data_IF_880316651807
#
_entry.id   IF_880316651807
#
_cell.length_a   1.000
_cell.length_b   1.000
_cell.length_c   1.000
_cell.angle_alpha   90.00
_cell.angle_beta   90.00
_cell.angle_gamma   90.00
#
_symmetry.space_group_name_H-M   'P 1'
#
loop_
_entity.id
_entity.type
_entity.pdbx_description
1 polymer ?
#
# COMPACT_ATOMS: atom_id res chain seq x y z
N UNK A 1 -4.02 -17.93 -17.87
CA UNK A 1 -4.91 -16.70 -17.66
C UNK A 1 -4.44 -15.59 -19.13
N UNK A 2 -5.48 -15.11 -19.85
CA UNK A 2 -5.23 -14.11 -20.96
C UNK A 2 -4.41 -12.66 -20.58
N UNK A 3 -3.08 -12.78 -20.84
CA UNK A 3 -2.86 -11.31 -20.50
C UNK A 3 -2.59 -9.90 -21.63
N UNK A 4 -3.88 -9.15 -21.15
CA UNK A 4 -3.37 -7.95 -22.68
C UNK A 4 -2.79 -6.59 -21.69
N UNK A 5 -1.67 -6.90 -22.21
CA UNK A 5 -0.76 -5.75 -22.42
C UNK A 5 -1.53 -4.30 -22.82
N UNK A 6 -1.37 -2.99 -21.78
CA UNK A 6 -1.76 -1.56 -22.38
C UNK A 6 -0.52 -0.87 -22.38
N UNK A 7 0.10 -0.42 -23.24
CA UNK A 7 0.97 0.72 -23.05
C UNK A 7 0.49 1.89 -22.61
N UNK A 8 1.05 2.22 -21.79
CA UNK A 8 0.74 4.03 -21.25
C UNK A 8 1.86 4.45 -21.98
N UNK A 9 1.10 5.92 -22.10
CA UNK A 9 1.46 6.72 -23.07
C UNK A 9 2.85 7.67 -22.50
N UNK A 10 4.06 8.20 -23.42
CA UNK A 10 5.51 8.16 -23.21
C UNK A 10 5.74 9.64 -21.89
N UNK A 11 6.32 9.62 -21.01
CA UNK A 11 6.35 10.66 -19.78
C UNK A 11 5.30 10.40 -18.95
N UNK A 12 4.43 10.12 -18.64
CA UNK A 12 3.16 9.59 -18.01
C UNK A 12 3.35 9.00 -16.58
N UNK A 13 3.01 9.32 -15.80
CA UNK A 13 3.39 8.88 -14.34
C UNK A 13 1.96 8.46 -13.39
N UNK A 14 1.04 8.69 -13.97
CA UNK A 14 0.09 9.00 -12.69
C UNK A 14 -1.37 8.10 -14.08
N UNK A 15 -1.87 7.24 -13.63
CA UNK A 15 -2.80 7.02 -14.21
C UNK A 15 -3.73 7.64 -15.03
N UNK A 16 -4.60 9.02 -14.17
CA UNK A 16 -5.07 9.89 -14.47
C UNK A 16 -4.91 10.52 -15.72
N UNK A 17 -3.61 10.29 -16.25
CA UNK A 17 -2.86 11.17 -17.09
C UNK A 17 -3.25 10.80 -18.49
N UNK A 18 -3.03 9.25 -18.59
CA UNK A 18 -3.25 8.32 -19.62
C UNK A 18 -4.91 7.49 -19.22
N UNK A 19 -5.61 8.30 -18.76
CA UNK A 19 -7.44 7.94 -18.63
C UNK A 19 -7.84 7.58 -19.65
N UNK A 20 -7.64 8.00 -20.68
CA UNK A 20 -8.20 8.03 -21.97
C UNK A 20 -7.66 6.85 -22.89
N UNK A 21 -6.77 6.40 -23.00
CA UNK A 21 -6.00 4.49 -23.19
C UNK A 21 -7.02 4.19 -22.06
N UNK A 22 -6.20 4.14 -21.16
CA UNK A 22 -7.05 3.34 -20.11
C UNK A 22 -8.68 2.52 -20.25
N UNK A 23 -9.28 4.15 -20.29
CA UNK A 23 -10.69 3.84 -20.79
C UNK A 23 -11.11 3.23 -21.71
N UNK A 24 -10.13 3.37 -23.19
CA UNK A 24 -10.46 3.08 -24.20
C UNK A 24 -10.56 1.27 -24.35
N UNK A 25 -9.70 0.62 -23.45
CA UNK A 25 -9.21 -0.53 -23.36
C UNK A 25 -9.78 -1.41 -22.10
N UNK A 26 -9.72 -1.09 -21.13
CA UNK A 26 -10.56 -1.85 -19.91
C UNK A 26 -11.76 -1.77 -20.38
N UNK A 27 -12.81 -2.77 -19.95
CA UNK A 27 -14.09 -3.21 -20.46
C UNK A 27 -14.54 -1.95 -19.32
N UNK A 28 -15.90 -1.37 -19.97
CA UNK A 28 -16.81 -0.91 -18.89
C UNK A 28 -17.86 -0.94 -18.07
N UNK A 29 -18.02 -3.06 -18.38
CA UNK A 29 -18.71 -3.71 -17.14
C UNK A 29 -17.99 -5.54 -17.26
N UNK A 30 -17.94 -6.28 -16.47
CA UNK A 30 -17.70 -7.10 -16.66
C UNK A 30 -16.45 -7.64 -15.34
N UNK A 31 -15.18 -8.66 -15.57
CA UNK A 31 -14.94 -9.12 -14.62
C UNK A 31 -13.41 -9.15 -15.07
N UNK A 32 -12.62 -8.45 -14.72
CA UNK A 32 -10.94 -8.67 -14.96
C UNK A 32 -9.60 -8.00 -13.55
N UNK A 33 -8.77 -8.30 -14.22
CA UNK A 33 -7.60 -7.84 -12.88
C UNK A 33 -6.79 -6.67 -13.33
N UNK A 34 -6.26 -5.97 -13.13
CA UNK A 34 -5.43 -4.99 -13.37
C UNK A 34 -4.29 -4.22 -12.31
N UNK A 35 -3.29 -5.12 -13.23
CA UNK A 35 -2.19 -5.15 -13.48
C UNK A 35 -1.47 -3.86 -12.86
N UNK A 36 -1.51 -2.90 -12.02
CA UNK A 36 -0.74 -1.55 -12.27
C UNK A 36 0.43 -1.46 -12.49
N UNK A 37 1.71 -2.40 -12.14
CA UNK A 37 2.66 -3.37 -12.58
C UNK A 37 3.83 -1.62 -11.84
N UNK A 38 3.21 -0.58 -11.41
CA UNK A 38 3.53 0.75 -10.23
C UNK A 38 2.79 1.22 -9.27
N UNK A 39 3.83 1.01 -7.87
CA UNK A 39 3.22 1.46 -7.13
C UNK A 39 2.66 2.83 -6.92
N UNK A 40 1.62 3.42 -6.13
CA UNK A 40 1.55 4.97 -6.31
C UNK A 40 0.97 5.75 -7.63
N UNK A 41 0.93 5.19 -8.79
CA UNK A 41 0.17 5.76 -9.88
C UNK A 41 -0.83 6.30 -10.03
N UNK A 42 -1.16 6.07 -8.87
CA UNK A 42 -2.82 6.79 -8.84
C UNK A 42 -4.42 6.09 -9.16
N UNK A 43 -3.86 4.71 -9.09
CA UNK A 43 -5.22 3.30 -9.66
C UNK A 43 -6.26 3.66 -9.02
N UNK A 44 -6.51 4.04 -7.86
CA UNK A 44 -8.02 3.99 -6.84
C UNK A 44 -8.65 5.58 -7.36
N UNK A 45 -7.29 6.82 -7.18
CA UNK A 45 -7.58 8.18 -7.68
C UNK A 45 -8.65 8.13 -8.88
N UNK A 46 -8.05 7.15 -10.27
CA UNK A 46 -8.79 7.10 -10.77
C UNK A 46 -10.02 6.62 -11.03
N UNK A 47 -10.17 5.95 -10.59
CA UNK A 47 -11.73 5.21 -10.22
C UNK A 47 -12.26 6.23 -9.65
N UNK A 48 -11.84 6.71 -8.32
CA UNK A 48 -12.99 7.57 -7.38
C UNK A 48 -13.52 8.76 -8.48
N UNK A 49 -12.22 9.23 -9.35
CA UNK A 49 -12.93 10.55 -9.93
C UNK A 49 -13.23 10.37 -11.43
N UNK A 50 -13.48 8.58 -11.32
CA UNK A 50 -14.81 8.49 -12.65
C UNK A 50 -16.32 8.40 -12.29
N UNK A 51 -16.82 8.64 -13.64
CA UNK A 51 -18.70 9.41 -13.49
C UNK A 51 -18.79 8.39 -13.33
N UNK A 52 -19.02 7.06 -13.09
CA UNK A 52 -19.89 5.88 -12.38
C UNK A 52 -19.75 5.92 -11.12
N UNK A 53 -20.67 5.16 -10.33
CA UNK A 53 -21.30 4.51 -8.83
C UNK A 53 -19.54 3.53 -8.79
N UNK A 54 -19.47 3.55 -7.94
CA UNK A 54 -18.30 2.71 -7.38
C UNK A 54 -18.16 2.22 -5.79
N UNK A 55 -17.79 0.91 -5.56
CA UNK A 55 -17.64 0.05 -4.20
C UNK A 55 -16.26 -0.10 -4.29
N UNK A 56 -15.64 0.91 -3.33
CA UNK A 56 -14.20 0.84 -3.50
C UNK A 56 -13.65 -0.37 -1.84
N UNK A 57 -13.23 -1.70 -2.07
CA UNK A 57 -12.94 -2.16 -1.05
C UNK A 57 -11.43 -2.32 -1.07
N UNK A 58 -10.93 -2.53 0.65
CA UNK A 58 -9.75 -2.42 0.68
C UNK A 58 -9.42 -3.04 2.27
N UNK A 59 -9.02 -3.96 1.99
CA UNK A 59 -8.31 -4.40 2.97
C UNK A 59 -7.86 -3.92 4.66
N UNK A 60 -7.75 -2.71 4.30
CA UNK A 60 -7.02 -1.91 5.10
C UNK A 60 -7.72 -0.10 5.51
N UNK A 61 -8.95 -0.44 6.74
CA UNK A 61 -9.07 0.88 7.17
C UNK A 61 -8.39 2.25 6.76
N UNK A 62 -7.74 2.53 6.76
CA UNK A 62 -6.54 3.50 6.97
C UNK A 62 -6.49 3.78 5.42
N UNK A 63 -6.55 3.07 4.46
CA UNK A 63 -6.20 3.29 3.12
C UNK A 63 -7.50 4.17 2.88
N UNK A 64 -8.82 3.68 3.52
CA UNK A 64 -9.86 3.95 3.10
C UNK A 64 -10.29 6.00 3.64
N UNK A 65 -9.58 5.58 5.40
CA UNK A 65 -9.58 6.65 5.98
C UNK A 65 -8.78 8.52 4.92
N UNK A 66 -7.71 7.48 4.39
CA UNK A 66 -6.40 8.57 3.66
C UNK A 66 -7.52 8.98 2.61
N UNK A 67 -7.98 8.24 1.61
CA UNK A 67 -8.74 8.40 0.60
C UNK A 67 -10.26 9.44 0.93
N UNK A 68 -10.93 9.10 1.89
CA UNK A 68 -12.22 10.00 2.36
C UNK A 68 -11.25 11.42 2.61
N UNK A 69 -9.94 11.85 3.25
CA UNK A 69 -9.67 12.84 3.31
C UNK A 69 -9.28 13.77 2.61
N UNK A 70 -8.30 13.01 1.08
CA UNK A 70 -8.10 13.40 0.22
C UNK A 70 -9.45 13.60 -1.07
N UNK A 71 -10.22 13.19 -0.65
CA UNK A 71 -11.76 14.05 -1.70
C UNK A 71 -12.69 13.94 -1.24
N UNK A 72 -12.91 15.35 -0.06
CA UNK A 72 -14.48 15.31 0.33
C UNK A 72 -14.80 16.17 -0.65
N UNK A 73 -14.38 16.62 -1.71
CA UNK A 73 -16.04 16.54 -3.18
C UNK A 73 -16.45 15.79 -3.68
N UNK A 74 -16.16 14.41 -3.46
CA UNK A 74 -16.45 13.55 -4.27
C UNK A 74 -18.09 12.71 -3.13
N UNK A 75 -18.31 13.46 -2.14
CA UNK A 75 -19.63 12.95 -1.31
C UNK A 75 -19.73 11.50 -0.17
N UNK A 76 -18.56 10.80 -0.28
CA UNK A 76 -18.07 9.88 -0.16
C UNK A 76 -19.11 9.25 1.31
N UNK A 77 -18.96 7.84 0.83
CA UNK A 77 -19.68 7.36 2.35
C UNK A 77 -18.20 5.90 2.90
N UNK A 78 -18.15 6.16 4.01
CA UNK A 78 -17.18 5.20 4.34
C UNK A 78 -17.50 4.31 5.85
N UNK A 79 -17.65 3.54 5.85
CA UNK A 79 -17.61 2.57 7.05
C UNK A 79 -16.26 2.70 8.12
N UNK A 80 -16.48 2.85 9.39
CA UNK A 80 -15.67 3.47 10.72
C UNK A 80 -14.93 2.10 11.29
N UNK A 81 -14.08 2.07 11.31
CA UNK A 81 -13.62 0.81 12.59
C UNK A 81 -14.31 1.00 13.57
N UNK A 82 -14.97 -0.29 14.22
CA UNK A 82 -15.72 -0.34 15.30
C UNK A 82 -16.94 0.16 15.55
N UNK A 83 -17.64 0.08 14.46
CA UNK A 83 -18.76 0.88 13.67
C UNK A 83 -19.94 -0.42 14.38
N UNK A 84 -20.76 -0.02 14.81
CA UNK A 84 -21.74 -1.33 15.05
C UNK A 84 -22.73 -1.41 13.73
N UNK A 85 -22.83 -2.94 13.88
CA UNK A 85 -23.42 -3.19 12.23
C UNK A 85 -24.87 -2.77 11.73
N UNK A 86 -25.31 -1.96 12.72
CA UNK A 86 -26.62 -1.76 12.56
C UNK A 86 -26.39 0.22 12.21
N UNK A 87 -25.81 0.64 12.72
CA UNK A 87 -25.17 1.86 12.36
C UNK A 87 -24.45 2.15 11.25
N UNK A 88 -24.14 1.30 10.57
CA UNK A 88 -23.48 1.14 9.43
C UNK A 88 -24.75 1.03 8.24
N UNK A 89 -25.63 -0.48 8.40
CA UNK A 89 -26.64 -0.35 7.59
C UNK A 89 -27.54 1.07 7.75
N UNK A 90 -27.72 1.54 8.50
CA UNK A 90 -28.71 2.68 8.44
C UNK A 90 -28.26 3.66 7.76
N UNK A 91 -26.50 4.05 8.15
CA UNK A 91 -25.93 4.94 7.41
C UNK A 91 -25.89 4.67 5.95
N UNK A 92 -25.71 3.57 5.76
CA UNK A 92 -25.89 3.09 4.17
C UNK A 92 -26.91 3.48 3.07
N UNK A 93 -27.82 3.21 4.30
CA UNK A 93 -29.25 3.50 3.31
C UNK A 93 -29.59 4.89 3.18
N UNK A 94 -28.91 5.73 4.79
CA UNK A 94 -29.63 6.95 4.10
C UNK A 94 -29.00 7.47 2.93
N UNK A 95 -27.57 7.14 2.80
CA UNK A 95 -26.65 7.91 1.94
C UNK A 95 -27.08 7.41 0.60
N UNK A 96 -27.64 6.16 0.23
CA UNK A 96 -28.40 5.60 -0.90
C UNK A 96 -29.47 5.94 -1.05
N UNK A 97 -30.16 5.97 -0.07
CA UNK A 97 -31.45 7.22 -0.19
C UNK A 97 -31.24 8.69 -0.66
N UNK A 98 -30.39 8.97 0.38
CA UNK A 98 -30.22 10.56 -0.49
C UNK A 98 -29.17 11.15 -1.88
N UNK A 99 -28.71 9.91 -2.26
CA UNK A 99 -28.30 10.16 -3.61
C UNK A 99 -29.05 10.24 -4.60
N UNK A 100 -29.04 11.40 -5.31
CA UNK A 100 -29.93 11.68 -6.83
C UNK A 100 -29.31 11.45 -7.73
N UNK A 101 -28.07 10.32 -8.17
CA UNK A 101 -27.37 10.47 -9.37
C UNK A 101 -28.62 9.31 -10.57
N UNK A 102 -28.50 10.00 -11.45
CA UNK A 102 -28.72 8.92 -12.22
C UNK A 102 -27.89 8.55 -13.63
N UNK A 103 -27.76 7.63 -13.59
CA UNK A 103 -26.93 7.76 -15.39
C UNK A 103 -27.24 7.84 -16.44
N UNK A 104 -26.70 9.06 -16.92
CA UNK A 104 -26.90 9.54 -18.25
C UNK A 104 -27.70 10.87 -18.07
N UNK A 105 -28.45 10.93 -16.58
CA UNK A 105 -29.27 12.71 -16.43
C UNK A 105 -28.79 13.28 -15.70
N UNK A 106 -27.53 12.15 -15.01
CA UNK A 106 -26.28 14.44 -13.79
C UNK A 106 -26.69 13.59 -12.73
N UNK A 107 -26.02 14.25 -11.79
CA UNK A 107 -25.90 13.85 -10.52
C UNK A 107 -24.49 13.08 -10.18
N UNK A 108 -23.73 13.81 -8.70
CA UNK A 108 -22.67 12.90 -8.04
C UNK A 108 -22.75 11.02 -8.03
N UNK A 109 -22.40 10.93 -8.99
CA UNK A 109 -22.16 9.03 -8.70
C UNK A 109 -21.78 8.77 -7.27
N UNK A 110 -22.86 7.68 -6.33
CA UNK A 110 -22.12 7.23 -5.69
C UNK A 110 -20.78 6.74 -5.34
N UNK A 111 -20.20 7.01 -4.14
CA UNK A 111 -18.54 6.49 -3.94
C UNK A 111 -18.59 5.73 -2.62
N UNK A 112 -18.29 4.43 -2.35
CA UNK A 112 -19.07 3.89 -1.37
C UNK A 112 -17.30 3.10 -0.72
N UNK A 113 -17.16 3.64 0.11
CA UNK A 113 -15.62 3.02 0.67
C UNK A 113 -15.50 2.05 1.47
N UNK A 114 -15.36 0.76 1.57
CA UNK A 114 -15.57 -0.54 2.56
C UNK A 114 -14.11 -0.98 2.78
N UNK A 115 -14.14 -1.80 3.65
CA UNK A 115 -13.32 -3.02 4.20
C UNK A 115 -14.06 -4.62 3.60
N UNK A 116 -13.03 -5.24 3.53
CA UNK A 116 -13.55 -6.67 3.38
C UNK A 116 -14.86 -7.13 4.07
N UNK A 117 -14.50 -6.91 5.28
CA UNK A 117 -14.78 -7.59 6.62
C UNK A 117 -16.39 -7.25 6.45
N UNK A 118 -16.57 -5.76 6.11
CA UNK A 118 -17.83 -4.88 5.78
C UNK A 118 -18.73 -5.05 4.13
N UNK A 119 -17.54 -5.45 3.70
CA UNK A 119 -18.21 -5.52 2.20
C UNK A 119 -19.80 -5.85 1.81
N UNK A 120 -19.84 -7.23 2.35
CA UNK A 120 -21.18 -8.08 2.05
C UNK A 120 -22.09 -7.39 2.67
N UNK A 121 -22.26 -6.20 3.14
CA UNK A 121 -23.58 -5.66 3.38
C UNK A 121 -23.96 -4.28 3.02
N UNK A 122 -22.60 -4.11 2.28
CA UNK A 122 -23.14 -3.08 0.96
C UNK A 122 -23.25 -4.27 -0.42
N UNK A 123 -23.10 -5.38 -0.21
CA UNK A 123 -23.55 -5.91 -1.54
C UNK A 123 -25.11 -6.46 -1.20
N UNK A 124 -25.31 -6.95 -0.02
CA UNK A 124 -26.53 -7.36 0.42
C UNK A 124 -27.57 -6.10 0.20
N UNK A 125 -27.08 -4.90 0.65
CA UNK A 125 -27.71 -3.37 0.07
C UNK A 125 -28.51 -3.33 -1.11
N UNK A 126 -26.71 -3.36 -2.00
CA UNK A 126 -27.58 -3.07 -3.58
C UNK A 126 -28.14 -4.07 -4.41
N UNK A 127 -27.94 -5.41 -3.19
CA UNK A 127 -29.02 -6.31 -4.18
C UNK A 127 -30.35 -6.44 -3.93
N UNK A 128 -30.93 -5.95 -2.37
CA UNK A 128 -31.93 -5.77 -2.37
C UNK A 128 -32.72 -4.34 -2.93
N UNK A 129 -31.72 -3.59 -3.38
CA UNK A 129 -32.58 -2.52 -3.68
C UNK A 129 -32.30 -3.04 -5.43
N UNK A 130 -31.77 -4.19 -5.80
CA UNK A 130 -31.59 -4.38 -7.56
C UNK A 130 -30.69 -3.27 -8.43
N UNK A 131 -29.93 -2.54 -7.81
CA UNK A 131 -28.90 -2.10 -8.24
C UNK A 131 -27.10 -2.26 -8.41
N UNK A 132 -26.75 -3.61 -7.78
CA UNK A 132 -25.91 -3.96 -7.70
C UNK A 132 -25.10 -3.87 -8.90
N UNK A 133 -24.88 -4.09 -10.17
CA UNK A 133 -24.56 -3.77 -11.58
C UNK A 133 -24.72 -2.53 -12.06
N UNK A 134 -25.08 -1.88 -11.57
CA UNK A 134 -24.84 -0.60 -11.65
C UNK A 134 -23.01 -0.17 -11.03
N UNK A 135 -22.89 -0.48 -10.32
CA UNK A 135 -21.63 -0.46 -9.79
C UNK A 135 -20.64 -1.27 -10.02
N UNK A 136 -19.59 -0.24 -10.23
CA UNK A 136 -18.14 -1.10 -10.28
C UNK A 136 -17.65 -1.18 -8.84
N UNK A 137 -17.14 -2.66 -8.90
CA UNK A 137 -16.89 -3.30 -7.63
C UNK A 137 -15.13 -2.79 -7.65
N UNK A 138 -14.04 -2.04 -6.86
CA UNK A 138 -12.60 -1.89 -7.12
C UNK A 138 -12.08 -2.91 -5.86
N UNK A 139 -11.54 -3.74 -5.98
CA UNK A 139 -11.29 -4.86 -4.86
C UNK A 139 -9.42 -4.29 -5.04
N UNK A 140 -9.03 -3.49 -4.35
CA UNK A 140 -7.86 -2.21 -4.09
C UNK A 140 -7.00 -3.32 -3.50
N UNK A 141 -5.56 -3.27 -4.04
CA UNK A 141 -4.87 -4.42 -3.31
C UNK A 141 -5.15 -5.65 -2.80
N UNK A 142 -5.66 -6.56 -4.03
CA UNK A 142 -6.43 -7.54 -3.95
C UNK A 142 -5.60 -9.00 -3.69
N UNK A 143 -3.86 -8.63 -3.74
CA UNK A 143 -3.18 -9.83 -3.94
C UNK A 143 -3.03 -9.99 -1.79
N UNK A 144 -3.37 -9.03 -1.02
CA UNK A 144 -3.74 -9.60 -0.09
C UNK A 144 -4.70 -10.40 0.79
N UNK A 145 -5.89 -11.16 -0.17
CA UNK A 145 -6.53 -11.96 -0.13
C UNK A 145 -6.30 -13.62 -0.50
N UNK A 146 -5.10 -13.32 -1.25
CA UNK A 146 -3.88 -14.51 -1.26
C UNK A 146 -2.98 -14.72 -0.22
N UNK A 147 -2.48 -13.54 0.00
CA UNK A 147 -0.70 -13.55 1.13
C UNK A 147 -1.79 -13.58 2.77
N UNK A 148 -2.71 -12.81 2.81
CA UNK A 148 -3.32 -13.09 4.37
C UNK A 148 -3.88 -14.55 4.38
N UNK A 149 -4.21 -15.34 3.37
CA UNK A 149 -4.67 -16.53 3.47
C UNK A 149 -4.39 -17.65 4.45
N UNK A 150 -3.10 -17.39 5.15
CA UNK A 150 -2.31 -18.26 6.86
C UNK A 150 -3.72 -17.94 7.61
N UNK A 151 -4.25 -16.39 7.38
CA UNK A 151 -4.67 -15.73 8.95
C UNK A 151 -5.89 -15.58 8.84
N UNK A 152 -6.36 -15.26 7.15
CA UNK A 152 -8.19 -15.33 7.37
C UNK A 152 -8.55 -15.78 6.01
N UNK A 153 -7.83 -16.86 5.55
CA UNK A 153 -8.24 -17.23 3.91
C UNK A 153 -9.61 -17.88 4.17
N UNK A 154 -10.18 -18.42 5.41
CA UNK A 154 -11.55 -18.66 5.32
C UNK A 154 -13.01 -17.34 4.47
N UNK A 155 -12.57 -16.32 4.99
CA UNK A 155 -13.07 -15.30 5.02
C UNK A 155 -12.91 -14.48 3.77
N UNK A 156 -11.47 -14.29 3.57
CA UNK A 156 -11.50 -14.03 2.52
C UNK A 156 -11.49 -14.73 1.18
N UNK A 157 -11.80 -16.13 1.23
CA UNK A 157 -12.45 -17.00 0.22
C UNK A 157 -13.93 -17.26 0.23
N UNK A 158 -14.67 -16.79 1.44
CA UNK A 158 -16.21 -16.25 1.61
C UNK A 158 -16.27 -15.07 0.92
N UNK A 159 -15.88 -13.94 1.01
CA UNK A 159 -16.04 -12.69 0.11
C UNK A 159 -15.68 -12.97 -1.20
N UNK A 160 -14.89 -13.39 -1.81
CA UNK A 160 -14.75 -13.53 -3.22
C UNK A 160 -15.73 -14.53 -3.85
N UNK A 161 -16.42 -15.47 -3.11
CA UNK A 161 -17.31 -16.48 -3.41
C UNK A 161 -18.60 -15.65 -3.50
N UNK A 162 -18.97 -14.93 -2.87
CA UNK A 162 -20.05 -13.96 -2.49
C UNK A 162 -19.91 -13.21 -3.41
N UNK A 163 -18.91 -11.96 -3.72
CA UNK A 163 -18.73 -11.19 -4.86
C UNK A 163 -18.89 -11.33 -6.21
N UNK A 164 -17.75 -12.73 -6.40
CA UNK A 164 -17.99 -13.38 -7.51
C UNK A 164 -19.71 -13.90 -8.15
N UNK A 165 -20.75 -13.97 -7.28
CA UNK A 165 -21.85 -14.88 -7.02
C UNK A 165 -22.23 -13.86 -7.73
N UNK A 166 -22.25 -12.40 -7.23
CA UNK A 166 -23.55 -11.58 -7.08
C UNK A 166 -23.20 -10.33 -7.95
N UNK A 167 -22.03 -9.69 -8.05
CA UNK A 167 -21.59 -8.91 -9.11
C UNK A 167 -20.89 -8.84 -10.36
N UNK A 168 -21.31 -7.87 -11.28
CA UNK A 168 -21.27 -8.64 -12.83
C UNK A 168 -19.67 -7.49 -13.24
N UNK A 169 -19.68 -6.44 -12.58
CA UNK A 169 -18.40 -5.68 -13.10
C UNK A 169 -17.64 -5.17 -11.53
N UNK A 170 -16.55 -5.85 -11.55
CA UNK A 170 -15.22 -6.18 -10.78
C UNK A 170 -14.05 -5.98 -11.40
N UNK A 171 -13.44 -5.45 -10.68
CA UNK A 171 -12.35 -4.77 -10.98
C UNK A 171 -10.60 -5.41 -9.77
N UNK A 172 -10.35 -6.47 -10.26
CA UNK A 172 -9.47 -6.86 -8.75
C UNK A 172 -8.08 -5.98 -9.42
N UNK A 173 -7.20 -4.54 -8.79
CA UNK A 173 -6.47 -3.90 -8.59
C UNK A 173 -5.22 -4.18 -7.68
N UNK A 174 -3.94 -4.32 -8.51
CA UNK A 174 -2.49 -4.14 -7.75
C UNK A 174 -1.77 -3.65 -8.29
N UNK A 175 -0.49 -3.01 -7.48
CA UNK A 175 0.62 -2.96 -8.24
C UNK A 175 1.10 -3.93 -8.46
N UNK A 176 1.32 -5.13 -7.25
CA UNK A 176 2.22 -6.35 -6.98
C UNK A 176 1.54 -7.46 -6.74
N UNK A 177 0.47 -8.04 -7.56
CA UNK A 177 -0.41 -8.95 -7.91
C UNK A 177 0.36 -10.36 -8.00
N UNK A 178 -0.50 -11.14 -7.58
CA UNK A 178 -0.08 -12.71 -7.06
C UNK A 178 0.53 -13.59 -8.22
N UNK A 179 1.24 -14.73 -8.36
CA UNK A 179 1.77 -15.19 -9.74
C UNK A 179 0.32 -15.91 -10.06
N UNK A 180 0.90 -15.51 -11.33
CA UNK A 180 -0.49 -16.46 -12.00
C UNK A 180 -0.72 -17.49 -11.78
N UNK A 181 0.36 -18.65 -11.02
CA UNK A 181 -0.61 -20.36 -10.79
C UNK A 181 -1.61 -19.79 -9.42
N UNK A 182 -1.06 -18.78 -8.89
CA UNK A 182 -1.90 -18.47 -7.68
C UNK A 182 -3.31 -17.78 -7.73
N UNK A 183 -3.39 -16.96 -9.00
CA UNK A 183 -4.32 -16.81 -9.30
C UNK A 183 -5.40 -17.77 -10.12
N UNK A 184 -4.71 -18.56 -11.14
CA UNK A 184 -5.35 -19.75 -11.65
C UNK A 184 -5.83 -20.61 -11.15
N UNK A 185 -5.77 -21.21 -9.44
CA UNK A 185 -5.99 -22.20 -8.87
C UNK A 185 -6.92 -21.14 -8.40
N UNK A 186 -7.94 -20.12 -8.27
CA UNK A 186 -9.03 -20.10 -8.31
C UNK A 186 -9.90 -19.30 -8.95
N UNK A 187 -10.71 -20.23 -8.84
CA UNK A 187 -12.03 -20.33 -9.51
C UNK A 187 -12.45 -19.17 -10.09
N UNK A 188 -12.77 -17.73 -9.87
CA UNK A 188 -13.31 -16.47 -9.20
C UNK A 188 -12.18 -15.66 -10.23
N UNK A 189 -11.01 -16.32 -10.38
CA UNK A 189 -10.03 -15.37 -11.34
C UNK A 189 -10.20 -16.53 -12.70
N UNK A 190 -10.57 -17.48 -12.65
CA UNK A 190 -10.34 -17.94 -14.49
C UNK A 190 -11.21 -17.40 -15.22
N UNK A 191 -11.99 -16.82 -15.06
CA UNK A 191 -13.27 -15.87 -16.47
C UNK A 191 -12.41 -14.36 -16.30
N UNK A 192 -11.76 -13.76 -15.34
CA UNK A 192 -11.11 -13.05 -15.94
C UNK A 192 -9.96 -11.88 -16.71
N UNK A 193 -10.14 -11.08 -17.14
CA UNK A 193 -9.01 -11.12 -18.56
C UNK A 193 -8.19 -10.03 -17.82
N UNK A 194 -7.01 -10.03 -17.89
CA UNK A 194 -6.11 -9.64 -17.30
C UNK A 194 -5.02 -8.40 -17.92
N UNK A 195 -5.68 -7.19 -17.54
CA UNK A 195 -4.98 -6.30 -17.60
C UNK A 195 -3.48 -5.67 -17.20
N UNK A 196 -2.66 -5.81 -18.13
CA UNK A 196 -1.15 -5.45 -17.42
C UNK A 196 -0.60 -4.06 -18.04
N UNK A 197 -0.46 -3.14 -17.20
CA UNK A 197 -0.32 -1.85 -17.48
C UNK A 197 1.43 -1.62 -17.79
N UNK A 198 2.39 -1.12 -19.12
CA UNK A 198 3.32 -1.17 -19.43
C UNK A 198 3.88 0.34 -19.38
N UNK A 199 4.65 0.38 -18.81
CA UNK A 199 5.06 2.11 -17.88
C UNK A 199 6.64 2.07 -19.06
N UNK A 200 6.25 3.36 -19.05
CA UNK A 200 7.72 4.02 -20.78
C UNK A 200 8.78 4.06 -19.20
N UNK A 201 10.13 3.39 -19.47
CA UNK A 201 11.24 2.77 -19.19
C UNK A 201 11.31 4.56 -17.94
N UNK A 202 11.30 5.49 -18.74
CA UNK A 202 12.08 6.78 -17.99
C UNK A 202 10.94 7.07 -16.75
N UNK A 203 9.89 6.71 -16.77
CA UNK A 203 9.28 7.07 -15.28
C UNK A 203 8.93 6.03 -14.35
N UNK A 204 9.79 4.68 -15.04
CA UNK A 204 10.01 3.78 -13.73
C UNK A 204 11.12 4.15 -12.97
N UNK A 205 11.22 4.22 -11.59
CA UNK A 205 12.41 4.42 -10.54
C UNK A 205 12.66 3.25 -10.16
N UNK A 206 14.05 3.20 -10.06
CA UNK A 206 14.97 1.52 -9.02
C UNK A 206 15.39 2.20 -8.37
N UNK A 207 14.70 1.39 -7.24
CA UNK A 207 15.22 1.47 -6.00
C UNK A 207 16.75 0.87 -5.48
N UNK A 208 17.46 1.90 -5.33
CA UNK A 208 19.28 1.37 -5.25
C UNK A 208 18.70 0.59 -3.47
N UNK A 209 19.03 -0.34 -3.40
CA UNK A 209 18.87 -1.25 -2.48
C UNK A 209 20.74 -1.48 -2.00
N UNK A 210 20.80 -1.32 -0.31
CA UNK A 210 21.97 -1.64 0.14
C UNK A 210 21.91 -2.35 1.38
N UNK A 211 22.02 -3.43 0.93
CA UNK A 211 22.18 -4.72 2.41
C UNK A 211 23.30 -4.46 3.74
N UNK A 212 22.31 -4.43 4.79
CA UNK A 212 23.59 -4.39 5.65
C UNK A 212 23.40 -6.21 6.20
N UNK A 213 24.62 -6.76 6.23
CA UNK A 213 24.81 -7.98 7.00
C UNK A 213 24.89 -7.88 8.17
N UNK A 214 23.86 -8.88 9.12
CA UNK A 214 24.02 -8.84 10.13
C UNK A 214 25.17 -9.81 10.56
N UNK A 215 26.57 -9.26 11.60
CA UNK A 215 27.47 -10.36 11.58
C UNK A 215 27.12 -11.59 13.08
N UNK A 216 27.62 -12.05 13.34
CA UNK A 216 27.34 -12.67 14.78
C UNK A 216 27.26 -12.25 16.14
N UNK A 217 25.89 -11.99 16.29
CA UNK A 217 25.51 -11.76 17.77
C UNK A 217 25.19 -10.45 18.08
N UNK A 218 24.60 -9.53 16.29
CA UNK A 218 24.00 -8.52 16.15
C UNK A 218 22.68 -8.93 15.86
N UNK A 219 21.87 -7.78 16.75
CA UNK A 219 20.37 -7.91 16.23
C UNK A 219 19.93 -6.74 15.43
N UNK A 220 18.50 -6.83 15.18
CA UNK A 220 18.05 -5.51 14.40
C UNK A 220 18.48 -4.60 15.29
N UNK A 221 18.20 -4.58 16.91
CA UNK A 221 18.25 -3.59 17.75
C UNK A 221 19.47 -2.91 17.93
N UNK A 222 20.42 -3.86 18.31
CA UNK A 222 21.85 -3.38 18.24
C UNK A 222 22.32 -2.31 16.88
N UNK A 223 21.79 -3.15 15.80
CA UNK A 223 22.45 -2.14 14.26
C UNK A 223 21.41 -0.57 14.09
N UNK A 224 20.41 -0.73 14.75
CA UNK A 224 19.72 0.32 14.82
C UNK A 224 19.73 1.46 15.91
N UNK A 225 20.41 0.55 17.31
CA UNK A 225 20.82 1.48 17.77
C UNK A 225 22.24 2.24 17.39
N UNK A 226 22.94 1.24 16.47
CA UNK A 226 24.20 2.00 15.78
C UNK A 226 23.81 3.46 14.73
N UNK A 227 23.28 3.11 14.30
CA UNK A 227 22.58 3.79 13.68
C UNK A 227 21.86 5.09 13.85
N UNK A 228 21.16 4.93 14.93
CA UNK A 228 20.71 6.22 15.96
C UNK A 228 21.72 6.62 16.31
N UNK A 229 23.02 6.35 17.08
CA UNK A 229 24.43 6.91 17.67
C UNK A 229 24.92 7.71 16.18
N UNK A 230 25.01 7.07 15.32
CA UNK A 230 25.59 7.84 13.86
C UNK A 230 24.86 8.96 12.98
N UNK A 231 23.80 8.69 13.77
CA UNK A 231 22.65 9.67 13.01
C UNK A 231 22.96 11.40 14.32
N UNK A 232 23.01 10.94 15.36
CA UNK A 232 22.93 11.89 16.51
C UNK A 232 24.85 12.56 16.63
N UNK A 233 25.54 11.76 15.89
CA UNK A 233 26.90 12.32 16.42
C UNK A 233 26.89 13.16 14.68
N UNK A 234 26.27 12.99 13.70
CA UNK A 234 26.42 13.41 12.30
C UNK A 234 25.39 14.48 11.80
N UNK A 235 24.32 13.95 12.58
CA UNK A 235 22.87 15.16 11.98
C UNK A 235 22.35 14.52 10.84
N UNK A 236 22.82 13.17 10.28
CA UNK A 236 21.75 12.42 8.83
C UNK A 236 22.04 11.01 9.00
N UNK A 237 20.89 10.34 8.44
CA UNK A 237 21.04 8.70 8.14
C UNK A 237 22.10 8.61 7.29
N UNK A 238 21.86 9.85 5.53
CA UNK A 238 22.21 9.41 4.44
C UNK A 238 22.97 10.41 4.07
N UNK A 239 23.83 11.01 3.21
CA UNK A 239 24.12 12.29 2.09
C UNK A 239 24.57 11.80 1.00
N UNK A 240 24.01 12.52 -0.20
CA UNK A 240 24.34 12.92 -1.68
C UNK A 240 25.03 14.22 -1.83
N UNK A 241 25.66 13.72 -2.47
CA UNK A 241 26.38 15.16 -3.79
C UNK A 241 25.53 14.71 -5.46
N UNK A 242 25.15 15.64 -5.73
CA UNK A 242 24.41 15.92 -7.15
C UNK A 242 24.75 17.59 -7.05
N UNK A 243 25.21 17.68 -8.50
CA UNK A 243 25.94 19.02 -9.34
C UNK A 243 26.63 19.76 -7.89
N UNK A 244 27.67 19.10 -7.27
CA UNK A 244 28.11 19.74 -6.00
C UNK A 244 27.94 20.33 -5.16
N UNK A 245 26.32 20.52 -5.19
CA UNK A 245 25.80 20.78 -3.68
C UNK A 245 25.31 19.05 -3.22
N UNK A 246 25.60 19.17 -2.10
CA UNK A 246 25.36 18.07 -0.49
C UNK A 246 24.07 18.25 -0.07
N UNK A 247 23.14 17.31 -0.12
CA UNK A 247 21.39 16.82 0.21
C UNK A 247 22.15 15.94 2.03
N UNK A 248 21.44 15.99 2.93
CA UNK A 248 21.39 14.79 3.58
C UNK A 248 20.14 14.62 4.08
N UNK A 249 19.73 13.43 4.86
CA UNK A 249 18.73 12.62 5.17
C UNK A 249 18.78 12.94 6.76
N UNK A 250 17.54 13.77 6.87
CA UNK A 250 17.43 13.70 8.26
C UNK A 250 16.54 13.14 9.05
N UNK A 251 15.39 12.14 7.93
CA UNK A 251 14.73 11.57 8.72
C UNK A 251 14.39 9.72 8.31
N UNK A 252 14.07 8.98 9.18
CA UNK A 252 13.92 7.55 8.91
C UNK A 252 12.45 6.88 8.95
N UNK A 253 12.16 6.04 8.05
CA UNK A 253 10.83 5.76 8.18
C UNK A 253 11.55 3.64 7.82
N UNK A 254 10.57 3.02 9.27
CA UNK A 254 11.42 1.91 9.55
C UNK A 254 10.31 0.61 9.68
N UNK A 255 10.86 -0.04 8.50
CA UNK A 255 10.00 -1.04 8.83
C UNK A 255 10.48 -2.30 9.53
N UNK A 256 9.47 -2.81 10.75
CA UNK A 256 9.80 -3.54 11.63
C UNK A 256 8.32 -4.50 11.84
N UNK A 257 8.31 -6.11 11.25
CA UNK A 257 7.49 -6.57 11.50
C UNK A 257 7.67 -7.25 12.79
N UNK A 258 8.21 -6.28 13.77
CA UNK A 258 7.93 -6.92 15.35
C UNK A 258 7.74 -5.77 16.60
N UNK A 259 6.81 -5.66 16.67
CA UNK A 259 6.32 -4.60 17.51
C UNK A 259 7.27 -4.52 19.12
N UNK A 260 7.51 -5.72 19.49
CA UNK A 260 8.24 -5.95 20.54
C UNK A 260 9.39 -4.92 20.41
N UNK A 261 10.44 -5.60 18.93
CA UNK A 261 11.70 -4.55 18.62
C UNK A 261 11.35 -3.25 18.53
N UNK A 262 10.10 -3.09 18.16
CA UNK A 262 10.07 -1.42 17.86
C UNK A 262 10.20 -0.22 19.51
N UNK A 263 9.97 -1.30 20.58
CA UNK A 263 9.72 -1.07 21.53
C UNK A 263 11.24 -1.03 22.24
N UNK A 264 11.54 -1.66 22.48
CA UNK A 264 13.32 -2.38 22.53
C UNK A 264 14.03 -1.00 22.42
N UNK A 265 13.95 -0.96 20.89
CA UNK A 265 14.69 0.03 20.27
C UNK A 265 14.54 1.43 21.15
N UNK A 266 13.45 2.03 20.89
CA UNK A 266 12.87 2.88 21.58
C UNK A 266 13.58 3.40 22.84
N UNK A 267 13.10 1.93 23.61
CA UNK A 267 13.87 2.28 25.08
C UNK A 267 15.07 2.52 25.28
N UNK A 268 16.02 1.60 24.44
CA UNK A 268 17.36 1.48 24.64
C UNK A 268 17.74 2.63 23.86
N UNK A 269 17.65 3.38 23.34
CA UNK A 269 17.92 4.65 22.77
C UNK A 269 17.21 5.61 23.29
N UNK A 270 16.38 5.48 24.37
CA UNK A 270 15.35 6.73 24.62
C UNK A 270 15.11 8.21 23.93
N UNK A 271 14.54 7.01 22.88
CA UNK A 271 14.02 8.14 22.12
C UNK A 271 12.53 8.76 22.36
N UNK A 272 12.12 9.95 22.23
CA UNK A 272 11.13 10.83 22.81
C UNK A 272 9.93 10.70 21.35
N UNK A 273 8.59 10.75 22.39
CA UNK A 273 7.80 11.11 21.24
C UNK A 273 7.87 12.24 20.57
N UNK A 274 8.00 13.32 20.67
CA UNK A 274 8.35 14.51 20.16
C UNK A 274 9.27 14.37 18.73
N UNK A 275 10.15 13.16 18.62
CA UNK A 275 11.05 12.45 17.69
C UNK A 275 10.97 11.11 16.85
N UNK A 276 9.75 10.75 17.38
CA UNK A 276 9.49 9.37 16.98
C UNK A 276 7.93 9.33 16.67
N UNK A 277 7.83 8.99 15.28
CA UNK A 277 6.25 8.22 14.84
C UNK A 277 6.12 6.82 15.33
N UNK A 278 4.92 6.10 15.19
CA UNK A 278 4.68 4.55 15.46
C UNK A 278 3.54 4.74 15.14
N UNK A 279 3.57 3.60 14.11
CA UNK A 279 2.40 3.00 13.08
C UNK A 279 2.42 1.80 13.00
N UNK A 280 1.67 1.02 13.98
CA UNK A 280 1.51 -0.04 14.71
C UNK A 280 -0.35 -0.54 14.31
N UNK A 281 -0.43 -1.39 14.47
CA UNK A 281 -1.99 -1.62 15.02
C UNK A 281 -2.42 -1.15 16.26
N UNK A 282 -3.43 -1.12 16.34
CA UNK A 282 -4.34 -0.46 18.04
C UNK A 282 -4.53 -1.79 18.73
N UNK A 283 -4.82 -2.96 17.84
CA UNK A 283 -5.02 -4.09 18.97
C UNK A 283 -3.44 -4.73 19.08
N UNK A 284 -2.74 -4.45 18.98
CA UNK A 284 -1.44 -4.67 19.62
C UNK A 284 -0.85 -4.66 21.14
N UNK A 285 -0.67 -5.94 21.34
CA UNK A 285 -0.17 -5.97 22.97
C UNK A 285 0.59 -5.09 23.58
N UNK A 286 1.88 -4.64 23.09
CA UNK A 286 2.68 -3.60 23.01
C UNK A 286 1.93 -2.02 23.00
N UNK A 287 0.97 -1.75 22.76
CA UNK A 287 0.26 -0.69 22.75
C UNK A 287 0.23 -0.36 24.07
N UNK A 288 -0.11 -0.31 24.92
CA UNK A 288 -0.53 0.13 26.54
C UNK A 288 0.97 0.75 26.85
N UNK A 289 2.37 -0.45 26.27
CA UNK A 289 3.53 0.11 27.22
C UNK A 289 4.00 1.38 26.15
N UNK A 290 3.90 1.28 24.91
CA UNK A 290 4.28 2.73 24.17
C UNK A 290 2.99 3.78 24.77
N UNK A 291 1.95 3.79 24.57
CA UNK A 291 1.37 4.88 25.70
C UNK A 291 1.66 4.90 26.84
N UNK A 292 2.25 4.38 27.79
CA UNK A 292 3.01 4.36 29.11
C UNK A 292 4.29 5.56 28.88
N UNK A 293 4.60 5.51 28.07
CA UNK A 293 6.05 5.46 27.39
C UNK A 293 5.43 7.73 26.61
N UNK A 294 4.64 7.94 26.37
CA UNK A 294 4.03 9.09 26.09
C UNK A 294 3.75 8.79 24.15
N UNK A 295 4.17 7.74 23.98
CA UNK A 295 3.57 7.77 22.89
C UNK A 295 2.44 7.47 21.99
N UNK A 296 1.68 8.08 21.01
CA UNK A 296 0.48 8.38 20.07
C UNK A 296 0.87 7.10 19.16
N UNK A 297 -0.60 6.01 19.15
CA UNK A 297 -0.26 5.02 18.04
C UNK A 297 -1.53 5.34 17.10
N UNK A 298 -0.63 5.17 15.87
CA UNK A 298 -1.27 5.60 14.53
C UNK A 298 -1.62 6.68 13.75
N UNK A 299 -1.06 7.66 14.89
CA UNK A 299 -0.72 8.97 14.55
C UNK A 299 -0.49 9.32 13.02
N UNK A 300 -1.00 9.81 11.97
CA UNK A 300 -0.58 10.08 10.69
C UNK A 300 0.21 11.53 10.81
N UNK A 301 1.19 11.60 10.70
CA UNK A 301 2.02 12.55 10.66
C UNK A 301 1.62 13.77 9.34
N UNK A 302 1.54 13.31 8.15
CA UNK A 302 2.18 13.76 6.55
C UNK A 302 0.58 13.92 6.08
N UNK A 303 0.64 15.57 6.22
CA UNK A 303 -0.33 16.07 4.87
C UNK A 303 0.60 16.41 3.29
N UNK A 304 0.31 15.96 2.35
CA UNK A 304 1.41 16.25 1.12
C UNK A 304 1.31 17.72 1.02
N UNK A 305 0.55 18.78 1.37
CA UNK A 305 1.05 20.21 1.05
C UNK A 305 1.47 20.53 2.12
N UNK A 306 2.11 20.13 3.28
CA UNK A 306 2.42 20.28 4.63
C UNK A 306 3.30 19.62 5.47
N UNK A 307 3.67 18.55 4.82
CA UNK A 307 4.84 17.28 5.40
C UNK A 307 5.46 17.91 6.83
N UNK A 308 4.84 17.34 8.24
CA UNK A 308 5.60 17.82 9.11
C UNK A 308 5.52 16.10 9.66
N UNK A 309 6.86 15.88 9.66
CA UNK A 309 7.32 14.40 9.62
C UNK A 309 8.68 14.68 10.82
N UNK A 310 8.60 13.55 12.02
CA UNK A 310 9.40 13.43 13.02
C UNK A 310 10.72 12.70 11.96
N UNK A 311 12.08 12.79 13.47
CA UNK A 311 13.02 12.08 12.88
C UNK A 311 13.10 10.86 12.36
N UNK A 312 12.43 9.51 13.44
CA UNK A 312 11.81 8.36 13.50
C UNK A 312 10.66 7.97 13.58
N UNK A 313 10.15 7.35 12.41
CA UNK A 313 8.82 6.58 11.64
C UNK A 313 9.00 5.28 11.86
N UNK A 314 8.10 4.41 13.32
CA UNK A 314 8.22 3.01 12.75
C UNK A 314 7.24 2.50 12.46
N UNK A 315 6.83 1.55 11.43
CA UNK A 315 6.23 0.85 10.76
C UNK A 315 5.84 -0.74 11.01
N UNK A 316 5.11 -1.71 11.33
CA UNK A 316 4.82 -2.60 11.17
C UNK A 316 4.06 -3.00 10.07
N UNK A 317 3.67 -4.21 9.80
CA UNK A 317 3.30 -4.88 8.69
C UNK A 317 1.78 -4.31 8.81
N UNK A 318 0.90 -3.65 9.54
CA UNK A 318 0.06 -3.05 9.19
C UNK A 318 0.11 -1.56 8.79
N UNK A 319 0.88 -1.33 8.44
CA UNK A 319 0.85 -0.07 7.96
C UNK A 319 2.18 -0.09 6.72
N UNK A 320 2.39 -1.41 6.17
CA UNK A 320 2.75 -1.48 5.10
C UNK A 320 2.33 -1.23 3.41
N UNK A 321 0.63 -1.73 4.29
CA UNK A 321 0.03 -1.67 2.66
C UNK A 321 -0.84 -0.11 3.16
N UNK A 322 -1.12 0.95 2.11
CA UNK A 322 -2.08 1.82 2.62
C UNK A 322 -1.69 3.01 3.66
N UNK A 323 -0.42 3.30 3.78
CA UNK A 323 -0.09 4.44 4.30
C UNK A 323 0.97 5.35 3.17
N UNK A 324 0.79 6.47 3.43
CA UNK A 324 1.87 7.37 2.72
C UNK A 324 2.52 8.12 3.03
N UNK A 325 4.10 8.20 3.04
CA UNK A 325 4.83 9.21 3.51
C UNK A 325 5.16 10.33 2.56
N UNK A 326 4.79 11.28 3.39
CA UNK A 326 5.24 12.61 2.54
C UNK A 326 6.46 13.26 3.04
N UNK A 327 8.00 12.93 2.73
CA UNK A 327 8.88 13.35 3.24
C UNK A 327 9.61 13.94 2.38
N UNK A 328 9.93 14.74 2.22
CA UNK A 328 11.23 15.35 1.31
C UNK A 328 12.77 14.75 1.35
N UNK A 329 13.04 14.09 2.83
CA UNK A 329 14.49 13.57 2.38
C UNK A 329 14.40 12.17 3.38
N UNK A 330 13.59 11.55 3.59
CA UNK A 330 13.43 10.78 4.52
C UNK A 330 13.93 9.80 3.76
N UNK A 331 14.81 8.22 4.75
CA UNK A 331 15.86 7.56 4.00
C UNK A 331 14.69 6.01 5.10
N UNK A 332 14.70 5.25 3.86
CA UNK A 332 14.19 4.04 4.15
C UNK A 332 15.15 2.95 4.52
N UNK A 333 14.30 1.94 5.52
CA UNK A 333 15.42 1.07 6.56
C UNK A 333 13.77 -0.78 6.56
N UNK A 334 14.60 -1.68 5.70
CA UNK A 334 13.68 -3.01 6.28
C UNK A 334 14.35 -3.63 6.44
N UNK A 335 13.77 -3.94 7.47
CA UNK A 335 14.33 -5.53 8.79
C UNK A 335 13.66 -6.09 8.28
N UNK A 336 14.32 -7.55 8.07
CA UNK A 336 14.65 -8.90 7.72
C UNK A 336 14.70 -9.96 8.71
N UNK A 337 14.45 -10.52 8.90
CA UNK A 337 14.60 -11.71 9.44
C UNK A 337 13.79 -13.34 9.20
N UNK A 338 14.80 -14.09 8.84
CA UNK A 338 14.98 -15.38 7.80
C UNK A 338 14.64 -16.46 8.71
N UNK A 339 14.47 -16.10 10.23
CA UNK A 339 14.63 -17.06 11.27
C UNK A 339 13.40 -17.31 11.42
N UNK A 340 12.50 -16.28 11.21
CA UNK A 340 11.06 -16.00 11.61
C UNK A 340 10.25 -15.82 10.22
N UNK A 341 9.82 -16.72 10.15
CA UNK A 341 8.58 -16.53 9.28
C UNK A 341 7.39 -15.13 9.24
N UNK A 342 7.04 -14.91 10.17
CA UNK A 342 6.29 -13.51 10.37
C UNK A 342 7.26 -12.18 10.28
N UNK A 343 8.62 -12.56 10.56
CA UNK A 343 9.71 -11.32 9.91
C UNK A 343 10.08 -11.75 8.35
N UNK A 344 9.64 -12.65 7.09
CA UNK A 344 10.13 -12.94 6.39
C UNK A 344 9.06 -11.98 5.12
N UNK A 345 9.29 -11.47 3.95
CA UNK A 345 8.78 -10.32 2.88
C UNK A 345 8.65 -10.77 2.55
N UNK A 346 7.88 -10.95 1.29
CA UNK A 346 7.43 -11.47 0.10
C UNK A 346 8.50 -10.32 -0.99
N UNK A 347 9.48 -10.63 -1.72
CA UNK A 347 9.99 -9.72 -2.59
C UNK A 347 8.99 -8.79 -3.57
N UNK A 348 8.54 -10.03 -4.02
CA UNK A 348 7.75 -9.27 -5.39
C UNK A 348 6.89 -8.45 -4.82
N UNK A 349 6.11 -8.66 -3.75
CA UNK A 349 4.83 -8.22 -3.27
C UNK A 349 5.14 -7.13 -1.78
N UNK A 350 5.53 -7.56 -1.24
CA UNK A 350 5.85 -6.82 0.13
C UNK A 350 6.69 -5.89 0.13
N UNK A 351 8.09 -5.75 -0.47
CA UNK A 351 9.47 -5.24 -0.39
C UNK A 351 8.76 -3.91 -1.49
N UNK A 352 8.31 -4.08 -2.88
CA UNK A 352 7.92 -3.18 -3.66
C UNK A 352 6.52 -1.77 -3.10
N UNK A 353 5.78 -2.82 -2.14
CA UNK A 353 5.04 -1.90 -1.35
C UNK A 353 5.36 -1.19 -0.11
N UNK A 354 6.37 -1.52 -0.08
CA UNK A 354 7.06 -0.66 1.68
C UNK A 354 8.14 0.26 0.53
N UNK A 355 8.15 0.09 -0.05
CA UNK A 355 9.37 1.14 -1.12
C UNK A 355 8.47 2.40 -1.28
N UNK A 356 7.50 1.92 -2.02
CA UNK A 356 6.35 2.42 -2.81
C UNK A 356 5.58 3.21 -1.80
N UNK A 357 5.90 3.48 -0.76
CA UNK A 357 5.41 4.50 0.24
C UNK A 357 5.84 6.08 0.53
N UNK A 358 6.86 6.42 0.15
CA UNK A 358 7.64 7.71 -0.25
C UNK A 358 7.00 8.11 -1.02
N UNK A 359 5.77 9.54 -1.33
CA UNK A 359 5.32 9.56 -2.60
C UNK A 359 5.97 11.06 -2.75
N UNK A 360 6.67 11.62 -2.15
CA UNK A 360 7.55 12.93 -2.67
C UNK A 360 8.52 12.83 -3.48
N UNK A 361 8.48 13.47 -4.98
CA UNK A 361 9.29 13.34 -5.65
C UNK A 361 10.91 13.78 -5.64
N UNK A 362 10.35 15.03 -5.22
CA UNK A 362 11.49 15.80 -4.03
C UNK A 362 12.46 15.38 -3.28
N UNK A 363 12.00 13.91 -2.66
CA UNK A 363 12.72 13.06 -1.83
C UNK A 363 14.14 12.61 -2.45
N UNK A 364 14.96 13.01 -2.60
CA UNK A 364 16.43 12.42 -2.90
C UNK A 364 16.92 11.23 -2.71
N UNK A 365 16.02 10.96 -1.65
CA UNK A 365 16.74 9.34 -0.65
C UNK A 365 15.65 8.57 -1.10
N UNK A 366 14.22 8.64 -1.50
CA UNK A 366 13.68 7.80 -1.59
C UNK A 366 14.07 7.22 -2.67
N UNK A 367 15.19 6.91 -3.82
CA UNK A 367 15.88 6.08 -4.21
C UNK A 367 16.84 6.72 -4.96
N UNK A 368 17.83 5.41 -4.83
CA UNK A 368 18.98 6.23 -5.89
C UNK A 368 18.94 6.43 -7.03
N UNK A 369 18.96 7.34 -8.12
CA UNK A 369 18.73 7.50 -9.29
C UNK A 369 20.23 7.28 -10.19
N UNK A 370 20.13 6.35 -10.30
CA UNK A 370 21.41 6.21 -11.74
C UNK A 370 20.90 6.08 -13.04
N UNK A 371 21.09 7.32 -13.56
CA UNK A 371 20.68 8.02 -14.92
C UNK A 371 22.01 7.50 -15.76
N UNK A 372 22.17 5.49 -15.76
CA UNK A 372 23.03 5.62 -16.73
C UNK A 372 22.51 4.20 -17.69
N UNK A 373 21.81 4.26 -18.97
CA UNK A 373 20.83 3.75 -20.18
C UNK A 373 21.83 2.28 -20.04
N UNK A 374 21.01 1.63 -19.02
CA UNK A 374 21.24 0.28 -19.46
C UNK A 374 19.54 -0.26 -19.32
N UNK A 375 19.04 -1.07 -20.41
CA UNK A 375 18.42 -1.57 -20.26
C UNK A 375 18.11 -3.05 -19.22
N UNK A 376 17.72 -3.08 -18.44
CA UNK A 376 17.73 -3.69 -16.89
C UNK A 376 16.64 -4.51 -17.27
N UNK A 377 16.66 -5.90 -17.64
CA UNK A 377 15.93 -6.87 -18.14
C UNK A 377 14.89 -7.05 -16.45
N UNK A 378 13.62 -7.28 -16.18
CA UNK A 378 12.91 -7.62 -14.97
C UNK A 378 13.15 -8.52 -14.49
N UNK A 379 13.85 -10.21 -15.29
CA UNK A 379 14.00 -11.12 -14.75
C UNK A 379 15.47 -11.16 -14.32
N UNK A 380 16.27 -10.41 -14.67
CA UNK A 380 17.56 -10.12 -14.56
C UNK A 380 17.18 -9.94 -12.75
N UNK A 381 15.97 -8.35 -13.01
CA UNK A 381 16.17 -8.19 -11.41
C UNK A 381 15.59 -9.26 -10.16
N UNK A 382 14.56 -9.96 -10.74
CA UNK A 382 13.49 -11.46 -10.01
C UNK A 382 15.23 -12.09 -9.33
N UNK A 383 16.26 -12.26 -9.86
CA UNK A 383 17.06 -13.47 -10.26
C UNK A 383 18.31 -12.49 -8.99
N UNK A 384 18.03 -10.59 -8.89
CA UNK A 384 19.31 -10.20 -8.06
C UNK A 384 18.71 -10.19 -6.80
N UNK A 385 17.78 -9.90 -6.53
CA UNK A 385 16.70 -9.69 -5.36
C UNK A 385 16.38 -11.30 -4.90
N UNK A 386 16.07 -12.51 -5.60
CA UNK A 386 16.33 -13.94 -5.07
C UNK A 386 17.66 -14.52 -4.48
N UNK A 387 18.63 -13.93 -5.31
CA UNK A 387 20.11 -14.11 -4.59
C UNK A 387 20.37 -13.63 -3.41
N UNK A 388 19.55 -12.14 -2.86
CA UNK A 388 19.57 -11.99 -1.41
C UNK A 388 19.06 -12.61 -0.27
N UNK A 389 18.14 -13.87 -0.56
CA UNK A 389 17.41 -14.61 0.11
C UNK A 389 17.68 -16.01 -0.12
N UNK A 390 18.36 -16.20 -0.09
CA UNK A 390 19.20 -17.69 -0.09
C UNK A 390 18.64 -18.12 1.41
N UNK A 391 17.89 -19.25 1.66
CA UNK A 391 17.58 -19.91 3.02
C UNK A 391 18.47 -19.90 4.05
N UNK A 392 19.42 -19.71 4.07
CA UNK A 392 20.78 -19.85 4.80
C UNK A 392 21.31 -18.42 5.83
N UNK A 393 20.25 -17.53 5.24
CA UNK A 393 20.83 -16.15 5.39
C UNK A 393 19.83 -15.18 6.84
N UNK A 394 20.39 -15.61 8.36
CA UNK A 394 19.74 -15.26 8.90
C UNK A 394 19.17 -14.21 9.84
N UNK A 395 19.53 -13.11 9.08
CA UNK A 395 19.09 -11.50 9.88
C UNK A 395 19.81 -10.69 8.70
N UNK A 396 18.69 -9.70 8.01
CA UNK A 396 19.21 -8.86 6.80
C UNK A 396 18.46 -7.31 7.70
N UNK A 397 19.55 -6.36 7.50
CA UNK A 397 18.91 -5.07 7.30
C UNK A 397 18.73 -4.07 5.70
N UNK A 398 18.22 -3.88 5.24
CA UNK A 398 18.22 -3.18 3.96
C UNK A 398 17.63 -1.84 4.29
N UNK A 399 18.83 -0.78 3.55
CA UNK A 399 18.64 0.28 3.66
C UNK A 399 18.69 0.88 2.34
N UNK A 400 17.77 1.75 2.25
CA UNK A 400 17.08 1.57 0.76
C UNK A 400 16.86 4.02 0.53
#
# INVERSE_FOLDING_TARGET
>A
MNIIEIPMPQNVRYMSEGKNVLFSILPPNGKYILDKALTGCGGTELFLNSGRPLVLISPRSGVLSNKANQHPECHLFRSHEKEKLDDLKTKLRYYLDSNHYISGMGGTPPKILITLDSAKYVIEELQYRRTINNFLFLVDEFQCLISDASFKGKTDLEFLKMLDGNAQNICYMSATPAESPYLDALVEFRNCIYYKLEWDPNVLVEPTVKEILMRKGETPITIFSDIIRKYRRDGYFARKIINGHEYKSTEAVVFINEVKTILKIIQQNNLMPTETTILISESNKEVKKLERLGFTIGEQCTDRNNPVNKTFTFCSKASFEGRDFYSTNAFTYIFLDGTKDWQTHDISIEIPQMLGRQRLDVNLFKYNYNRKNEKCNFEKRKVHFSRFFTPNLKHRLIAV
#
